data_IF_866169582437
#
_entry.id   IF_866169582437
#
_cell.length_a   1.000
_cell.length_b   1.000
_cell.length_c   1.000
_cell.angle_alpha   90.00
_cell.angle_beta   90.00
_cell.angle_gamma   90.00
#
_symmetry.space_group_name_H-M   'P 1'
#
loop_
_entity.id
_entity.type
_entity.pdbx_description
1 polymer ?
#
# COMPACT_ATOMS: atom_id res chain seq x y z
N UNK A 1 -8.71 16.53 2.39
CA UNK A 1 -7.96 15.65 2.61
C UNK A 1 -7.07 15.50 1.50
N UNK A 2 -5.78 15.72 1.19
CA UNK A 2 -4.62 15.29 0.00
C UNK A 2 -4.71 13.57 -0.31
N UNK A 3 -4.76 13.27 -1.26
CA UNK A 3 -4.89 11.75 -1.62
C UNK A 3 -3.63 11.90 -2.19
N UNK A 4 -2.82 10.83 -1.76
CA UNK A 4 -1.47 10.21 -2.47
C UNK A 4 -1.36 8.87 -2.71
N UNK A 5 -1.51 8.47 -4.06
CA UNK A 5 -1.45 7.37 -4.58
C UNK A 5 0.47 6.91 -5.31
N UNK A 6 0.47 5.76 -4.67
CA UNK A 6 2.41 5.13 -5.21
C UNK A 6 1.96 4.09 -5.55
N UNK A 7 2.06 3.50 -6.64
CA UNK A 7 2.44 1.96 -7.32
C UNK A 7 3.69 1.79 -6.75
N UNK A 8 4.39 0.49 -6.46
CA UNK A 8 5.58 0.35 -5.94
C UNK A 8 5.24 -1.23 -6.41
N UNK A 9 6.87 -2.38 -6.59
CA UNK A 9 6.93 -3.71 -6.83
C UNK A 9 6.63 -3.99 -5.14
N UNK A 10 6.41 -5.58 -5.09
CA UNK A 10 6.01 -6.01 -3.69
C UNK A 10 7.83 -5.79 -2.87
N UNK A 11 8.59 -6.29 -3.60
CA UNK A 11 10.12 -6.29 -2.58
C UNK A 11 10.32 -4.38 -2.31
N UNK A 12 9.52 -3.53 -2.51
CA UNK A 12 9.69 -1.99 -2.07
C UNK A 12 8.91 -1.69 -1.11
N UNK A 13 7.68 -2.82 -0.82
CA UNK A 13 7.07 -2.23 0.50
C UNK A 13 7.42 -2.33 1.59
N UNK A 14 7.99 -3.10 2.08
CA UNK A 14 8.89 -2.68 3.57
C UNK A 14 9.45 -1.36 3.51
N UNK A 15 10.39 -0.76 2.44
CA UNK A 15 11.02 0.18 2.85
C UNK A 15 10.08 1.31 3.13
N UNK A 16 8.95 1.39 1.67
CA UNK A 16 7.92 2.60 2.01
C UNK A 16 6.88 2.52 2.75
N UNK A 17 6.71 1.10 3.63
CA UNK A 17 5.66 1.33 4.85
C UNK A 17 6.90 1.84 6.26
N UNK A 18 8.14 1.19 5.76
CA UNK A 18 9.02 1.81 7.23
C UNK A 18 8.72 3.59 6.95
N UNK A 19 8.93 3.79 6.02
CA UNK A 19 9.07 5.30 6.47
C UNK A 19 8.06 6.05 5.81
N UNK A 20 6.69 5.48 5.86
CA UNK A 20 5.49 6.26 6.19
C UNK A 20 5.15 5.66 7.99
N UNK A 21 5.45 5.39 8.61
CA UNK A 21 5.30 4.73 10.24
C UNK A 21 6.47 5.66 10.78
N UNK A 22 7.54 6.00 10.30
CA UNK A 22 8.32 7.10 10.99
C UNK A 22 8.03 8.29 10.49
N UNK A 23 7.63 8.73 9.61
CA UNK A 23 6.93 10.51 9.28
C UNK A 23 5.46 10.30 9.62
N UNK A 24 5.22 9.01 11.04
CA UNK A 24 4.32 9.56 11.80
C UNK A 24 2.57 9.24 11.23
N UNK A 25 2.71 8.71 10.05
CA UNK A 25 1.33 7.61 9.53
C UNK A 25 1.24 6.43 10.10
N UNK A 26 -0.40 6.17 10.21
CA UNK A 26 -0.80 4.61 10.46
C UNK A 26 -1.41 3.78 10.16
N UNK A 27 -1.17 2.74 9.46
CA UNK A 27 -2.02 2.33 8.52
C UNK A 27 -3.39 1.63 9.35
N UNK A 28 -3.89 1.88 8.40
CA UNK A 28 -5.93 2.23 8.41
C UNK A 28 -6.21 0.98 7.98
N UNK A 29 -6.25 0.48 6.93
CA UNK A 29 -6.51 -0.68 5.96
C UNK A 29 -5.76 -1.31 5.04
N UNK A 30 -5.84 -2.62 5.03
CA UNK A 30 -5.14 -3.54 3.70
C UNK A 30 -6.44 -4.18 3.32
N UNK A 31 -6.62 -4.28 1.67
CA UNK A 31 -7.44 -4.54 1.04
C UNK A 31 -6.54 -5.21 -0.42
N UNK A 32 -7.16 -6.29 -0.88
CA UNK A 32 -6.37 -7.04 -2.02
C UNK A 32 -8.02 -6.86 -2.74
N UNK A 33 -7.74 -6.44 -4.49
CA UNK A 33 -8.51 -6.38 -5.53
C UNK A 33 -7.95 -7.52 -6.30
N UNK A 34 -8.96 -8.49 -7.01
CA UNK A 34 -8.45 -8.79 -8.14
C UNK A 34 -8.59 -7.36 -9.33
N UNK A 35 -7.72 -7.02 -10.08
CA UNK A 35 -7.60 -6.20 -11.20
C UNK A 35 -8.27 -6.77 -12.45
N UNK A 36 -7.81 -7.84 -12.70
CA UNK A 36 -8.02 -8.92 -13.69
C UNK A 36 -8.23 -10.18 -13.24
N UNK A 37 -7.78 -11.36 -14.11
CA UNK A 37 -7.65 -12.53 -13.63
C UNK A 37 -6.30 -13.07 -13.57
N UNK A 38 -5.05 -12.32 -13.37
CA UNK A 38 -3.86 -12.64 -13.51
C UNK A 38 -3.49 -11.53 -12.36
N UNK A 39 -4.03 -10.56 -11.98
CA UNK A 39 -3.41 -9.32 -11.02
C UNK A 39 -4.15 -9.10 -10.04
N UNK A 40 -3.58 -9.15 -9.12
CA UNK A 40 -4.05 -9.21 -7.62
C UNK A 40 -3.62 -7.64 -7.15
N UNK A 41 -4.08 -6.68 -6.67
CA UNK A 41 -3.44 -5.32 -6.28
C UNK A 41 -3.15 -4.97 -4.83
N UNK A 42 -3.22 -5.25 -4.22
CA UNK A 42 -2.85 -4.97 -2.81
C UNK A 42 -3.09 -3.88 -2.64
N UNK A 43 -3.64 -3.14 -1.70
CA UNK A 43 -3.82 -1.63 -1.46
C UNK A 43 -3.59 -1.29 0.45
N UNK A 44 -2.37 -0.80 1.05
CA UNK A 44 -2.25 -0.30 1.97
C UNK A 44 -2.17 1.25 2.24
N UNK A 45 -3.35 1.38 3.20
CA UNK A 45 -3.76 2.79 3.32
C UNK A 45 -3.30 3.14 4.63
N UNK A 46 -2.72 4.33 4.31
CA UNK A 46 -1.83 5.05 5.40
C UNK A 46 -2.36 6.21 6.00
N UNK A 47 -2.94 6.95 6.88
CA UNK A 47 -3.64 8.00 7.65
C UNK A 47 -2.57 8.48 8.22
N UNK A 48 -2.67 10.07 8.43
CA UNK A 48 -1.80 10.94 9.59
C UNK A 48 -2.69 12.35 9.37
N UNK A 49 -2.55 13.05 10.70
CA UNK A 49 -3.17 14.20 10.95
C UNK A 49 -2.61 14.88 12.32
N UNK A 50 -3.13 16.32 12.75
CA UNK A 50 -3.37 17.20 11.60
C UNK A 50 -2.11 17.90 11.06
N UNK A 51 -2.69 18.02 9.52
CA UNK A 51 -3.73 18.30 8.78
C UNK A 51 -3.44 16.81 8.18
N UNK A 52 -5.26 16.26 7.94
CA UNK A 52 -5.46 14.76 7.76
C UNK A 52 -5.18 14.75 6.14
N UNK A 53 -4.26 13.64 5.83
CA UNK A 53 -3.48 13.12 4.74
C UNK A 53 -3.18 11.48 4.58
N UNK A 54 -4.07 10.91 3.41
CA UNK A 54 -3.89 9.74 3.05
C UNK A 54 -3.24 9.35 2.23
N UNK A 55 -2.27 8.52 2.36
CA UNK A 55 -1.09 7.67 1.48
C UNK A 55 -1.94 6.57 1.09
N UNK A 56 -1.89 6.27 -0.36
CA UNK A 56 -2.45 4.55 -0.95
C UNK A 56 -1.09 4.20 -0.56
N UNK A 57 -0.51 2.99 -0.47
CA UNK A 57 0.84 2.32 -1.11
C UNK A 57 0.05 0.86 -2.38
N UNK A 58 -0.02 1.03 -3.61
CA UNK A 58 -0.66 -0.16 -4.21
C UNK A 58 0.70 -0.93 -4.96
N UNK A 59 0.54 -2.68 -4.45
CA UNK A 59 1.11 -2.89 -4.54
C UNK A 59 0.41 -4.46 -5.59
N UNK A 60 1.21 -4.64 -6.80
CA UNK A 60 0.86 -5.33 -7.89
C UNK A 60 1.10 -7.21 -7.71
N UNK A 61 0.76 -7.75 -7.85
CA UNK A 61 1.16 -9.53 -7.49
C UNK A 61 0.52 -10.19 -8.82
N UNK A 62 1.50 -11.36 -8.87
CA UNK A 62 1.11 -12.61 -9.59
C UNK A 62 -0.30 -12.87 -8.77
N UNK A 63 -1.41 -13.35 -9.65
CA UNK A 63 -2.57 -13.61 -9.21
C UNK A 63 -2.53 -15.38 -9.18
N UNK A 64 -1.39 -15.75 -9.94
CA UNK A 64 -0.95 -17.74 -9.84
C UNK A 64 -0.12 -17.60 -8.41
N UNK A 65 0.40 -16.48 -8.16
CA UNK A 65 1.37 -17.06 -7.08
C UNK A 65 1.37 -16.02 -6.32
N UNK A 66 0.41 -15.52 -5.51
CA UNK A 66 0.45 -13.89 -5.03
C UNK A 66 1.24 -14.59 -3.46
N UNK A 67 2.03 -13.18 -3.63
CA UNK A 67 2.98 -13.00 -2.20
C UNK A 67 3.39 -12.50 -1.97
N UNK A 68 3.68 -11.69 -0.34
CA UNK A 68 4.03 -10.05 -0.23
C UNK A 68 5.20 -10.62 1.07
N UNK A 69 6.11 -10.07 0.37
CA UNK A 69 7.55 -9.92 1.14
C UNK A 69 6.78 -9.36 2.75
N UNK A 70 7.83 -10.47 3.57
CA UNK A 70 7.93 -10.02 5.31
C UNK A 70 8.84 -9.58 5.51
#
# INVERSE_FOLDING_TARGET
MPRTTIDLEPGELPERTARLLADGHRLALVAAHHDDPATVRVVYLFLQGPPDTRTELHVRLDAGAPAVPT
#
